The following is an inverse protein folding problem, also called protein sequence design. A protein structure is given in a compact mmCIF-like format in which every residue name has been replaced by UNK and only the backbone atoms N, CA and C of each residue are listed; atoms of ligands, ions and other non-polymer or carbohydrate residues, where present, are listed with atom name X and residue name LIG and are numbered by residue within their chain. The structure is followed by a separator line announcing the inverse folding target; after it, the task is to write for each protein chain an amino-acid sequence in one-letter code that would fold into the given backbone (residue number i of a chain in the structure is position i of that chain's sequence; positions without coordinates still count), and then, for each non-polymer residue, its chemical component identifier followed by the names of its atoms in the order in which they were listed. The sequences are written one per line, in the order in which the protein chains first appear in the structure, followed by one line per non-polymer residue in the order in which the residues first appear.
data_IF_136547480313
#
_entry.id   IF_136547480313
#
_cell.length_a   1.000
_cell.length_b   1.000
_cell.length_c   1.000
_cell.angle_alpha   90.00
_cell.angle_beta   90.00
_cell.angle_gamma   90.00
#
_symmetry.space_group_name_H-M   'P 1'
#
loop_
_entity.id
_entity.type
_entity.pdbx_description
1 polymer ?
#
# COMPACT_ATOMS: atom_id res chain seq x y z
N UNK A 1 -65.61 22.13 -28.65
CA UNK A 1 -66.29 21.24 -27.39
C UNK A 1 -65.51 22.31 -25.93
N UNK A 2 -66.02 23.73 -26.18
CA UNK A 2 -66.95 23.96 -24.99
C UNK A 2 -66.86 23.69 -23.54
N UNK A 3 -66.39 24.92 -22.46
CA UNK A 3 -66.49 24.83 -21.31
C UNK A 3 -65.52 24.49 -20.37
N UNK A 4 -64.82 25.06 -19.24
CA UNK A 4 -65.75 26.69 -18.28
C UNK A 4 -64.32 26.78 -17.62
N UNK A 5 -64.24 28.03 -17.35
CA UNK A 5 -63.86 28.76 -16.02
C UNK A 5 -64.34 27.96 -14.27
N UNK A 6 -63.55 28.11 -13.51
CA UNK A 6 -63.91 29.12 -12.39
C UNK A 6 -62.46 29.06 -11.12
N UNK A 7 -62.26 30.75 -11.12
CA UNK A 7 -61.45 31.22 -10.43
C UNK A 7 -61.52 30.69 -8.51
N UNK A 8 -60.55 30.35 -8.01
CA UNK A 8 -60.69 31.09 -6.57
C UNK A 8 -59.57 31.50 -5.95
N UNK A 9 -59.67 32.69 -5.47
CA UNK A 9 -58.56 33.61 -5.28
C UNK A 9 -58.53 33.11 -3.36
N UNK A 10 -57.06 33.38 -3.29
CA UNK A 10 -57.42 34.32 -1.68
C UNK A 10 -56.03 34.83 -1.20
N UNK A 11 -55.71 35.89 -0.52
CA UNK A 11 -55.22 36.40 0.29
C UNK A 11 -53.52 36.83 0.94
N UNK A 12 -52.82 37.66 0.24
CA UNK A 12 -51.46 37.76 0.97
C UNK A 12 -51.31 38.15 1.91
N UNK A 13 -50.42 37.74 3.05
CA UNK A 13 -50.02 38.13 4.35
C UNK A 13 -48.66 38.75 4.55
N UNK A 14 -48.31 39.70 5.00
CA UNK A 14 -47.13 39.82 5.03
C UNK A 14 -46.92 39.45 6.60
N UNK A 15 -45.20 39.25 6.81
CA UNK A 15 -45.20 39.50 8.10
C UNK A 15 -43.65 39.71 7.80
N UNK A 16 -42.95 41.36 9.11
CA UNK A 16 -42.24 41.74 8.70
C UNK A 16 -40.92 40.35 10.39
N UNK A 17 -40.26 40.07 10.11
CA UNK A 17 -38.94 39.62 10.87
C UNK A 17 -37.68 39.46 10.77
N UNK A 18 -37.16 40.31 10.93
CA UNK A 18 -35.90 40.45 11.79
C UNK A 18 -34.19 40.47 10.58
N UNK A 19 -34.01 41.03 10.52
CA UNK A 19 -32.24 41.32 10.38
C UNK A 19 -31.53 39.96 11.50
N UNK A 20 -31.52 39.08 10.90
CA UNK A 20 -30.67 38.22 11.46
C UNK A 20 -29.44 38.21 11.07
N UNK A 21 -28.08 38.71 11.28
CA UNK A 21 -26.44 38.51 10.88
C UNK A 21 -26.35 37.04 11.16
N UNK A 22 -25.55 36.85 9.43
CA UNK A 22 -25.72 35.75 9.88
C UNK A 22 -24.43 34.91 10.56
N UNK A 23 -24.79 34.56 11.17
CA UNK A 23 -24.26 33.69 12.64
C UNK A 23 -22.94 32.52 11.68
N UNK A 24 -21.90 33.13 11.87
CA UNK A 24 -20.91 32.33 11.44
C UNK A 24 -20.69 31.19 12.19
N UNK A 25 -20.94 30.43 11.08
CA UNK A 25 -20.67 28.30 11.57
C UNK A 25 -19.39 28.43 12.27
N UNK A 26 -19.13 28.34 13.27
CA UNK A 26 -17.60 27.62 13.82
C UNK A 26 -16.96 26.55 13.15
N UNK A 27 -16.01 26.86 11.80
CA UNK A 27 -15.04 26.12 11.44
C UNK A 27 -15.58 25.02 11.84
N UNK A 28 -16.13 23.79 10.96
CA UNK A 28 -15.73 22.84 10.99
C UNK A 28 -14.72 22.10 11.17
N UNK A 29 -14.45 21.01 12.20
CA UNK A 29 -13.32 20.20 12.34
C UNK A 29 -12.64 20.20 10.72
N UNK A 30 -11.48 20.93 11.01
CA UNK A 30 -10.74 20.72 9.77
C UNK A 30 -10.26 19.47 9.38
N UNK A 31 -10.76 19.25 7.63
CA UNK A 31 -10.27 17.59 7.35
C UNK A 31 -8.94 17.35 7.60
N UNK A 32 -8.77 16.01 7.60
CA UNK A 32 -7.20 15.86 7.77
C UNK A 32 -6.43 16.11 7.22
N UNK A 33 -4.98 16.16 7.15
CA UNK A 33 -4.48 17.28 6.03
C UNK A 33 -3.83 15.35 5.33
N UNK A 34 -4.22 15.89 4.10
CA UNK A 34 -3.92 14.08 3.61
C UNK A 34 -2.99 15.10 2.66
N UNK A 35 -1.32 14.43 2.50
CA UNK A 35 -0.77 14.24 1.36
C UNK A 35 -0.02 13.24 0.66
N UNK A 36 -0.05 13.47 -0.53
CA UNK A 36 1.07 12.34 -1.83
C UNK A 36 2.30 11.73 -1.00
N UNK A 37 2.49 10.85 -0.35
CA UNK A 37 4.00 10.29 -0.23
C UNK A 37 4.41 9.33 -1.21
N UNK A 38 5.73 9.71 -2.20
CA UNK A 38 6.69 8.49 -2.63
C UNK A 38 7.90 8.62 -2.33
N UNK A 39 8.08 7.03 -2.02
CA UNK A 39 8.98 6.96 -1.37
C UNK A 39 9.98 6.01 -2.88
N UNK A 40 11.80 6.08 -2.88
CA UNK A 40 12.65 5.33 -3.87
C UNK A 40 13.46 4.62 -3.31
N UNK A 41 14.00 3.51 -3.54
CA UNK A 41 14.84 2.98 -3.48
C UNK A 41 16.01 2.57 -4.72
N UNK A 42 17.13 2.50 -4.81
CA UNK A 42 17.90 2.30 -5.75
C UNK A 42 18.74 1.55 -5.92
N UNK A 43 18.90 -0.13 -6.59
CA UNK A 43 20.04 -0.45 -6.52
C UNK A 43 20.60 -1.14 -8.07
N UNK A 44 21.48 -0.44 -8.39
CA UNK A 44 22.07 0.05 -9.57
C UNK A 44 21.00 0.45 -10.70
N UNK A 45 20.55 -0.03 -11.67
CA UNK A 45 19.62 0.38 -12.90
C UNK A 45 18.39 0.33 -12.07
N UNK A 46 18.18 -0.48 -11.65
CA UNK A 46 17.00 -1.07 -10.78
C UNK A 46 16.33 -0.03 -9.80
N UNK A 47 15.34 0.84 -9.57
CA UNK A 47 14.44 1.35 -9.10
C UNK A 47 12.79 0.90 -8.32
N UNK A 48 13.35 1.08 -7.05
CA UNK A 48 11.52 0.60 -5.79
C UNK A 48 10.82 1.74 -5.73
N UNK A 49 9.72 1.89 -6.03
CA UNK A 49 8.84 2.87 -6.23
C UNK A 49 8.12 2.98 -4.83
N UNK A 50 7.71 3.31 -3.87
CA UNK A 50 6.09 3.29 -3.39
C UNK A 50 5.67 4.45 -3.19
N UNK A 51 4.19 4.25 -3.22
CA UNK A 51 3.06 5.33 -3.53
C UNK A 51 2.06 5.33 -2.09
N UNK A 52 1.26 6.29 -2.08
CA UNK A 52 0.80 6.33 -1.53
C UNK A 52 0.20 7.68 -0.62
N UNK A 53 0.21 7.79 0.67
CA UNK A 53 -0.53 9.15 1.52
C UNK A 53 -0.03 9.21 2.84
N UNK A 54 0.16 10.48 3.06
CA UNK A 54 0.06 10.85 4.36
C UNK A 54 -0.76 11.15 5.79
N UNK A 55 -1.46 10.40 6.40
CA UNK A 55 -2.86 11.12 7.21
C UNK A 55 -2.66 11.17 8.45
N UNK A 56 -2.94 12.83 8.75
CA UNK A 56 -2.39 13.00 10.03
C UNK A 56 -0.85 12.56 10.78
N UNK A 57 0.45 12.82 9.64
CA UNK A 57 1.43 12.63 10.00
C UNK A 57 2.14 11.08 9.91
N UNK A 58 0.91 10.32 10.07
CA UNK A 58 1.36 9.05 9.30
C UNK A 58 1.36 8.73 8.11
N UNK A 59 2.89 7.84 7.68
CA UNK A 59 2.95 7.07 6.11
C UNK A 59 1.95 5.87 6.21
N UNK A 60 1.31 5.96 5.05
CA UNK A 60 0.35 4.60 4.50
C UNK A 60 0.43 4.70 2.90
N UNK A 61 1.40 3.46 2.79
CA UNK A 61 2.54 3.28 1.85
C UNK A 61 0.83 2.29 0.84
N UNK A 62 0.77 2.30 -0.85
CA UNK A 62 -0.25 1.43 -1.21
C UNK A 62 0.26 0.35 -2.58
N UNK A 63 1.06 0.97 -2.72
CA UNK A 63 1.77 0.39 -3.88
C UNK A 63 3.21 0.27 -4.17
N UNK A 64 3.80 -0.46 -4.73
CA UNK A 64 5.27 -0.80 -5.17
C UNK A 64 5.22 -1.39 -6.65
N UNK A 65 6.54 -0.45 -7.23
CA UNK A 65 6.65 -0.51 -8.78
C UNK A 65 8.00 -0.50 -8.76
N UNK A 66 8.16 -1.17 -9.88
CA UNK A 66 10.03 -1.24 -10.31
C UNK A 66 10.26 -0.70 -11.36
N UNK A 67 10.79 0.50 -11.67
CA UNK A 67 11.35 0.51 -12.70
C UNK A 67 12.73 -0.34 -12.72
N UNK A 68 12.97 -1.00 -14.70
CA UNK A 68 13.83 -1.49 -14.47
C UNK A 68 14.78 -1.20 -15.99
N UNK A 69 15.69 -1.35 -16.32
CA UNK A 69 16.55 -1.32 -17.22
C UNK A 69 15.93 -2.04 -18.52
N UNK A 70 15.45 -0.43 -19.77
CA UNK A 70 14.95 -1.17 -20.54
C UNK A 70 13.28 -1.09 -21.26
N UNK A 71 12.37 -1.17 -19.76
CA UNK A 71 11.00 -1.47 -19.88
C UNK A 71 10.70 -0.21 -19.70
N UNK A 72 10.28 0.70 -20.59
CA UNK A 72 9.42 1.56 -21.22
C UNK A 72 8.25 2.48 -20.02
N UNK A 73 7.75 1.63 -19.06
CA UNK A 73 7.32 1.73 -17.95
C UNK A 73 7.22 0.96 -16.24
N UNK A 74 7.09 1.55 -15.51
CA UNK A 74 7.32 0.70 -14.20
C UNK A 74 6.59 -0.26 -14.11
N UNK A 75 6.98 -1.18 -13.58
CA UNK A 75 6.09 -2.57 -13.83
C UNK A 75 5.71 -3.04 -12.36
N UNK A 76 4.37 -2.93 -11.91
CA UNK A 76 3.86 -2.83 -10.63
C UNK A 76 4.07 -4.25 -9.89
N UNK A 77 3.97 -4.09 -8.68
CA UNK A 77 4.62 -5.51 -7.70
C UNK A 77 2.79 -5.86 -7.05
N UNK A 78 2.12 -6.69 -7.23
CA UNK A 78 0.67 -7.04 -7.31
C UNK A 78 1.41 -7.97 -6.56
N UNK A 79 0.60 -7.76 -4.76
CA UNK A 79 0.44 -8.76 -3.69
C UNK A 79 -0.77 -9.81 -3.77
N UNK A 80 -0.77 -10.60 -3.11
CA UNK A 80 -2.39 -11.26 -2.35
C UNK A 80 -3.26 -10.29 -1.96
N UNK A 81 -4.52 -10.95 -1.70
CA UNK A 81 -5.37 -10.02 -0.91
C UNK A 81 -5.01 -9.74 -0.22
N UNK A 82 -4.66 -8.23 0.13
CA UNK A 82 -4.44 -7.33 1.73
C UNK A 82 -5.01 -6.41 1.88
N UNK A 83 -4.99 -6.32 3.22
CA UNK A 83 -4.91 -4.80 3.81
C UNK A 83 -3.71 -4.35 3.55
N UNK A 84 -3.58 -2.85 3.76
CA UNK A 84 -2.43 -2.23 3.54
C UNK A 84 -0.71 -2.87 4.15
N UNK A 85 -0.39 -3.46 3.13
CA UNK A 85 1.00 -4.34 3.96
C UNK A 85 1.62 -3.11 4.55
N UNK A 86 2.59 -3.77 5.54
CA UNK A 86 3.67 -3.41 6.30
C UNK A 86 4.70 -3.32 5.63
N UNK A 87 4.45 -2.28 4.76
CA UNK A 87 6.13 -2.06 3.67
C UNK A 87 7.46 -2.19 4.00
N UNK A 88 8.43 -2.83 3.84
CA UNK A 88 9.71 -2.76 4.02
C UNK A 88 10.36 -1.82 2.85
N UNK A 89 11.13 -0.98 3.65
CA UNK A 89 11.89 -0.05 2.27
C UNK A 89 13.25 -0.83 1.47
N UNK A 90 13.34 -1.61 2.57
CA UNK A 90 14.81 -2.24 2.58
C UNK A 90 14.42 -3.44 1.46
N UNK A 91 14.16 -3.39 0.25
CA UNK A 91 13.89 -4.81 -0.34
C UNK A 91 14.90 -5.26 -0.62
N UNK A 92 15.72 -4.64 -1.24
CA UNK A 92 17.09 -4.66 -2.52
C UNK A 92 18.17 -5.22 -1.06
N UNK A 93 19.08 -6.68 -1.16
CA UNK A 93 20.14 -6.93 -0.56
C UNK A 93 21.17 -6.47 -0.81
N UNK A 94 22.30 -5.73 0.20
CA UNK A 94 22.97 -5.06 0.25
C UNK A 94 24.33 -4.83 -1.19
N UNK A 95 24.39 -6.00 -2.09
CA UNK A 95 24.80 -6.95 -2.95
C UNK A 95 24.18 -6.32 -4.49
N UNK A 96 22.95 -5.28 -4.07
CA UNK A 96 21.71 -5.92 -5.39
C UNK A 96 21.65 -6.77 -6.36
N UNK A 97 22.19 -7.98 -5.67
CA UNK A 97 21.64 -9.43 -6.29
C UNK A 97 20.37 -9.96 -6.59
N UNK A 98 19.53 -9.62 -5.12
CA UNK A 98 18.31 -9.89 -5.15
C UNK A 98 17.20 -8.76 -4.48
N UNK A 99 16.27 -9.20 -4.79
CA UNK A 99 14.61 -8.49 -4.06
C UNK A 99 14.79 -9.42 -3.23
N UNK A 100 14.09 -8.90 -1.68
CA UNK A 100 13.08 -9.45 -0.89
C UNK A 100 11.88 -9.36 -1.17
N UNK A 101 10.59 -9.86 -1.30
CA UNK A 101 9.10 -9.08 -1.59
C UNK A 101 8.18 -9.91 -0.79
N UNK A 102 7.30 -9.35 0.13
CA UNK A 102 7.00 -9.75 0.72
C UNK A 102 5.12 -9.99 -0.06
N UNK A 103 4.91 -11.48 0.29
CA UNK A 103 3.49 -11.84 -0.64
C UNK A 103 2.23 -11.38 0.02
N UNK A 104 2.00 -11.80 1.12
CA UNK A 104 1.15 -11.78 2.26
C UNK A 104 0.98 -11.73 3.78
N UNK A 105 0.29 -10.72 4.36
CA UNK A 105 0.14 -10.81 5.38
C UNK A 105 0.92 -12.00 6.62
N UNK A 106 0.72 -13.04 5.76
CA UNK A 106 1.47 -14.31 6.38
C UNK A 106 2.13 -14.89 5.54
N UNK A 107 3.31 -14.03 4.76
CA UNK A 107 3.72 -14.44 4.13
C UNK A 107 3.63 -15.60 3.02
N UNK A 108 4.36 -16.34 1.85
CA UNK A 108 5.72 -16.38 2.20
C UNK A 108 6.58 -14.64 2.06
N UNK A 109 7.48 -14.87 2.23
CA UNK A 109 8.41 -13.84 1.33
C UNK A 109 8.99 -14.44 0.41
N UNK A 110 9.16 -13.79 -0.72
CA UNK A 110 9.77 -14.34 -2.26
C UNK A 110 11.25 -13.39 -2.48
N UNK A 111 12.11 -14.24 -2.61
CA UNK A 111 13.72 -13.87 -2.71
C UNK A 111 13.33 -14.34 -4.20
N UNK A 112 14.16 -12.86 -5.19
CA UNK A 112 13.99 -13.06 -6.57
C UNK A 112 15.17 -12.68 -6.96
N UNK A 113 16.03 -13.09 -7.76
CA UNK A 113 17.50 -12.22 -8.68
C UNK A 113 16.99 -10.99 -8.65
N UNK A 114 17.78 -9.83 -9.10
CA UNK A 114 17.03 -8.47 -9.50
C UNK A 114 17.30 -8.56 -11.12
N UNK A 115 18.35 -9.79 -11.73
CA UNK A 115 18.08 -9.44 -13.37
C UNK A 115 16.96 -10.79 -13.63
N UNK A 116 16.12 -11.49 -12.51
CA UNK A 116 14.80 -11.68 -12.84
C UNK A 116 13.79 -11.00 -12.66
N UNK A 117 13.95 -10.51 -12.09
CA UNK A 117 12.81 -9.61 -11.51
C UNK A 117 12.00 -8.92 -12.87
N UNK A 118 11.95 -8.42 -13.63
CA UNK A 118 11.07 -8.47 -14.95
C UNK A 118 10.50 -10.00 -15.00
N UNK A 119 10.96 -10.33 -15.33
CA UNK A 119 9.87 -12.56 -15.64
C UNK A 119 8.90 -12.61 -14.59
N UNK A 120 9.63 -12.08 -13.19
CA UNK A 120 8.96 -12.55 -12.10
C UNK A 120 8.03 -11.58 -12.18
N UNK A 121 7.62 -10.12 -11.90
CA UNK A 121 6.86 -9.34 -11.84
C UNK A 121 5.39 -9.86 -13.32
N UNK A 122 6.02 -10.63 -14.23
CA UNK A 122 5.13 -10.71 -15.03
C UNK A 122 4.44 -12.43 -15.00
N UNK A 123 4.57 -12.52 -13.81
CA UNK A 123 4.75 -14.43 -12.86
C UNK A 123 4.84 -15.47 -13.48
N UNK A 124 6.30 -14.89 -13.70
CA UNK A 124 7.67 -16.09 -13.39
C UNK A 124 7.16 -16.80 -11.90
N UNK A 125 7.66 -17.61 -11.44
CA UNK A 125 7.65 -18.04 -9.89
C UNK A 125 9.10 -17.10 -9.36
N UNK A 126 9.07 -17.06 -7.82
CA UNK A 126 9.94 -16.73 -7.55
C UNK A 126 11.59 -17.61 -7.64
N UNK A 127 12.94 -17.34 -6.76
CA UNK A 127 14.14 -17.95 -7.56
C UNK A 127 13.62 -18.75 -5.69
N UNK A 128 13.27 -18.34 -4.75
CA UNK A 128 13.27 -18.60 -3.41
C UNK A 128 11.51 -18.36 -2.56
N UNK A 129 11.12 -19.18 -2.15
CA UNK A 129 9.79 -18.53 -1.23
C UNK A 129 10.14 -19.44 0.33
N UNK A 130 10.15 -17.95 1.01
CA UNK A 130 11.07 -18.06 2.68
C UNK A 130 9.44 -18.98 3.53
N UNK A 131 9.23 -19.75 3.70
CA UNK A 131 7.96 -20.21 4.31
C UNK A 131 8.15 -20.81 5.68
N UNK A 132 7.36 -21.13 6.83
CA UNK A 132 7.34 -21.28 8.09
C UNK A 132 8.06 -22.37 8.16
N UNK A 133 8.47 -23.52 9.67
CA UNK A 133 9.20 -24.34 9.86
C UNK A 133 8.53 -25.31 9.32
N UNK A 134 7.42 -25.45 9.46
CA UNK A 134 6.28 -26.48 9.45
C UNK A 134 5.40 -26.47 7.91
N UNK A 135 6.23 -25.61 6.92
CA UNK A 135 5.86 -25.31 5.71
C UNK A 135 4.70 -24.26 6.06
N UNK A 136 3.64 -24.26 4.68
CA UNK A 136 2.32 -23.75 4.89
C UNK A 136 1.66 -23.15 6.06
N UNK A 137 1.73 -23.60 7.35
CA UNK A 137 0.82 -23.65 8.03
C UNK A 137 1.19 -22.40 9.22
N UNK A 138 2.24 -22.20 9.22
CA UNK A 138 3.31 -21.04 10.22
C UNK A 138 3.28 -19.75 9.22
N UNK A 139 2.73 -18.29 9.53
CA UNK A 139 2.81 -17.20 9.15
C UNK A 139 4.21 -16.79 9.40
N UNK A 140 5.29 -16.29 8.19
CA UNK A 140 6.25 -16.01 8.22
C UNK A 140 5.97 -14.04 8.36
N UNK A 141 6.68 -13.77 8.77
CA UNK A 141 7.03 -11.89 9.19
C UNK A 141 8.66 -11.15 9.24
N UNK A 142 8.73 -10.22 9.33
CA UNK A 142 10.11 -9.38 9.91
C UNK A 142 11.22 -9.81 8.92
N UNK A 143 10.92 -10.45 7.79
CA UNK A 143 11.75 -10.37 6.71
C UNK A 143 13.02 -9.03 6.54
N UNK A 144 14.10 -9.32 6.40
CA UNK A 144 14.85 -8.51 6.37
C UNK A 144 16.42 -8.87 5.66
N UNK A 145 17.41 -8.53 4.98
CA UNK A 145 18.52 -8.62 4.91
C UNK A 145 19.50 -8.16 5.68
N UNK A 146 20.04 -9.28 6.16
CA UNK A 146 21.14 -9.36 7.32
C UNK A 146 22.80 -9.02 6.46
N UNK A 147 22.89 -9.01 5.63
CA UNK A 147 24.22 -9.82 4.65
C UNK A 147 23.53 -9.18 2.99
N UNK A 148 24.51 -9.47 1.94
CA UNK A 148 23.93 -9.62 0.38
C UNK A 148 23.06 -11.17 0.38
N UNK A 149 22.90 -12.16 1.23
CA UNK A 149 23.13 -13.65 0.74
C UNK A 149 22.15 -13.58 2.22
N UNK A 150 21.96 -13.32 3.25
CA UNK A 150 21.41 -13.96 4.36
C UNK A 150 20.41 -13.08 4.89
N UNK A 151 18.95 -13.47 4.84
CA UNK A 151 18.00 -12.93 5.33
C UNK A 151 17.25 -13.25 6.32
N UNK A 152 16.99 -12.45 7.71
CA UNK A 152 16.49 -13.42 9.04
C UNK A 152 15.00 -12.64 8.60
N UNK A 153 14.54 -13.43 9.39
CA UNK A 153 12.54 -13.65 9.24
C UNK A 153 12.18 -14.66 10.73
N UNK A 154 10.81 -14.14 11.21
CA UNK A 154 10.12 -14.61 11.89
C UNK A 154 9.27 -15.54 11.24
N UNK A 155 8.58 -16.65 12.38
CA UNK A 155 7.59 -17.81 11.69
C UNK A 155 7.09 -18.30 13.46
N UNK A 156 5.46 -17.90 13.26
CA UNK A 156 4.89 -18.69 14.20
C UNK A 156 3.65 -18.01 14.46
N UNK A 157 2.70 -18.56 14.44
CA UNK A 157 1.71 -18.09 15.50
C UNK A 157 1.03 -17.78 16.60
N UNK A 158 2.22 -17.92 17.68
CA UNK A 158 1.84 -18.62 18.56
C UNK A 158 3.01 -17.96 19.55
N UNK A 159 3.30 -17.33 20.82
CA UNK A 159 4.28 -16.75 21.27
C UNK A 159 5.42 -17.53 22.40
N UNK A 160 6.48 -17.57 21.94
CA UNK A 160 6.91 -16.81 21.34
C UNK A 160 7.04 -17.44 19.74
N UNK A 161 7.59 -16.46 18.69
CA UNK A 161 7.50 -16.50 17.63
C UNK A 161 9.14 -17.37 17.37
N UNK A 162 9.44 -18.18 16.16
CA UNK A 162 11.25 -18.41 16.30
C UNK A 162 11.82 -17.87 15.17
N UNK A 163 12.69 -17.34 15.18
CA UNK A 163 13.92 -16.73 14.48
C UNK A 163 14.72 -17.57 12.86
N UNK A 164 14.07 -17.49 12.19
CA UNK A 164 14.52 -18.37 11.21
C UNK A 164 15.84 -17.47 9.82
N UNK A 165 16.81 -17.82 9.61
CA UNK A 165 17.85 -17.47 8.53
C UNK A 165 17.75 -18.37 7.26
N UNK A 166 17.76 -17.32 6.11
CA UNK A 166 18.06 -18.31 4.72
C UNK A 166 18.94 -17.28 4.24
N UNK A 167 19.84 -18.27 3.42
CA UNK A 167 21.28 -18.12 2.88
C UNK A 167 21.07 -18.41 1.38
N UNK A 168 21.11 -17.19 0.22
CA UNK A 168 20.50 -17.75 -1.11
C UNK A 168 21.77 -18.38 -1.21
N UNK A 169 21.78 -19.40 -2.53
CA UNK A 169 22.91 -20.27 -2.29
C UNK A 169 24.10 -18.92 -3.38
#
# INVERSE_FOLDING_TARGET
MRRSLVALALVACSSRGGDRSPTERPPGPSAPSTSEVVETRQCGEVVATWRGHRVEGRRDLESLAFTLPGEAAPLPWTHGDLDPPHWSLDVFAPDCGHVLLWWSHTGPYHVVATARLGAYLRGAPPDHELRGRDGDSAPVFDGAWVDARTIRYRSGCCDPPIDLQFTVP
#
